data_IF_486487513697
#
_entry.id   IF_486487513697
#
_cell.length_a   1.000
_cell.length_b   1.000
_cell.length_c   1.000
_cell.angle_alpha   90.00
_cell.angle_beta   90.00
_cell.angle_gamma   90.00
#
_symmetry.space_group_name_H-M   'P 1'
#
loop_
_entity.id
_entity.type
_entity.pdbx_description
1 polymer ?
#
# COMPACT_ATOMS: atom_id res chain seq x y z
N UNK A 1 -0.79 -7.43 -32.48
CA UNK A 1 -0.56 -6.32 -31.30
C UNK A 1 -1.08 -7.70 -30.36
N UNK A 2 0.09 -8.14 -29.75
CA UNK A 2 0.14 -9.07 -28.70
C UNK A 2 -0.48 -7.89 -27.26
N UNK A 3 -1.60 -9.31 -27.10
CA UNK A 3 -2.42 -8.13 -25.90
C UNK A 3 -1.83 -8.23 -24.25
N UNK A 4 -1.75 -7.05 -23.84
CA UNK A 4 -0.51 -7.49 -22.97
C UNK A 4 -1.66 -7.30 -21.68
N UNK A 5 -1.04 -8.10 -20.77
CA UNK A 5 -2.21 -8.52 -19.14
C UNK A 5 -2.33 -7.58 -18.33
N UNK A 6 -1.27 -6.45 -18.34
CA UNK A 6 -1.11 -5.74 -17.76
C UNK A 6 -1.36 -3.83 -18.27
N UNK A 7 -1.87 -3.15 -17.99
CA UNK A 7 -2.36 -1.39 -18.84
C UNK A 7 -2.24 -0.65 -17.72
N UNK A 8 -1.51 0.07 -18.05
CA UNK A 8 -1.08 1.85 -17.45
C UNK A 8 -1.69 2.80 -18.48
N UNK A 9 -2.47 3.75 -17.63
CA UNK A 9 -2.71 4.88 -18.27
C UNK A 9 -1.61 5.70 -17.40
N UNK A 10 -1.23 6.57 -18.22
CA UNK A 10 -0.24 7.86 -17.27
C UNK A 10 -0.09 9.03 -18.54
N UNK A 11 0.15 10.37 -17.91
CA UNK A 11 0.69 11.18 -18.73
C UNK A 11 -0.64 11.70 -20.10
N UNK A 12 -0.49 13.08 -19.89
CA UNK A 12 -1.74 13.70 -20.69
C UNK A 12 -2.23 13.15 -22.27
N UNK A 13 -1.16 12.01 -23.01
CA UNK A 13 -1.22 11.49 -23.98
C UNK A 13 -2.25 10.78 -23.89
N UNK A 14 -2.04 9.77 -23.09
CA UNK A 14 -2.71 8.82 -22.62
C UNK A 14 -4.28 9.01 -22.08
N UNK A 15 -4.02 10.49 -21.21
CA UNK A 15 -5.32 10.79 -20.40
C UNK A 15 -6.28 11.55 -21.72
N UNK A 16 -5.69 12.40 -22.17
CA UNK A 16 -6.64 12.82 -23.39
C UNK A 16 -7.33 11.89 -24.38
N UNK A 17 -7.39 10.56 -24.41
CA UNK A 17 -7.91 9.69 -25.36
C UNK A 17 -9.16 9.64 -24.44
N UNK A 18 -10.03 10.21 -23.39
CA UNK A 18 -10.66 9.42 -22.75
C UNK A 18 -11.96 10.55 -22.62
N UNK A 19 -13.09 10.78 -22.06
CA UNK A 19 -13.68 11.77 -21.39
C UNK A 19 -13.51 12.40 -20.28
N UNK A 20 -13.37 13.78 -20.28
CA UNK A 20 -12.87 14.39 -19.33
C UNK A 20 -14.47 15.32 -19.25
N UNK A 21 -15.16 15.25 -17.61
CA UNK A 21 -16.25 15.98 -17.75
C UNK A 21 -15.85 16.95 -16.44
N UNK A 22 -15.34 18.24 -16.29
CA UNK A 22 -15.15 18.87 -15.02
C UNK A 22 -14.26 18.63 -14.45
N UNK A 23 -12.43 17.82 -15.41
CA UNK A 23 -11.29 17.80 -15.07
C UNK A 23 -10.50 18.34 -16.29
N UNK A 24 -9.65 18.85 -16.14
CA UNK A 24 -8.34 18.85 -16.31
C UNK A 24 -7.09 18.49 -16.89
N UNK A 25 -6.13 18.42 -17.42
CA UNK A 25 -4.58 17.74 -17.61
C UNK A 25 -3.93 18.84 -17.10
N UNK A 26 -3.18 18.45 -16.02
CA UNK A 26 -1.93 19.62 -15.49
C UNK A 26 -0.87 18.12 -14.96
N UNK A 27 0.03 19.22 -15.92
CA UNK A 27 1.35 18.43 -15.97
C UNK A 27 1.37 16.85 -15.53
N UNK A 28 0.47 16.51 -16.69
CA UNK A 28 0.12 14.71 -16.69
C UNK A 28 -0.39 14.19 -15.91
N UNK A 29 -1.62 14.84 -15.17
CA UNK A 29 -1.96 14.19 -14.31
C UNK A 29 -3.57 15.19 -14.64
N UNK A 30 -4.69 14.07 -14.10
CA UNK A 30 -6.56 14.71 -14.09
C UNK A 30 -6.55 15.26 -12.48
N UNK A 31 -6.90 16.31 -12.74
CA UNK A 31 -7.19 17.29 -11.66
C UNK A 31 -8.60 17.94 -12.36
N UNK A 32 -9.17 18.41 -11.17
CA UNK A 32 -10.52 19.31 -11.29
C UNK A 32 -10.33 20.47 -12.33
N UNK A 33 -11.47 20.67 -13.34
CA UNK A 33 -11.22 21.75 -13.93
C UNK A 33 -11.50 23.10 -13.10
N UNK A 34 -11.15 23.86 -13.75
CA UNK A 34 -11.39 25.34 -12.47
C UNK A 34 -11.55 27.03 -13.32
N UNK A 35 -12.38 27.24 -12.51
CA UNK A 35 -12.88 28.58 -13.20
C UNK A 35 -12.50 30.31 -12.75
N UNK A 36 -11.87 30.71 -12.63
CA UNK A 36 -11.85 32.16 -12.39
C UNK A 36 -10.77 31.45 -11.27
N UNK A 37 -9.52 31.08 -10.92
CA UNK A 37 -8.94 30.39 -10.29
C UNK A 37 -9.28 29.79 -9.02
N UNK A 38 -10.12 28.96 -9.27
CA UNK A 38 -11.11 28.12 -8.11
C UNK A 38 -11.67 26.54 -9.11
N UNK A 39 -10.91 25.64 -8.37
CA UNK A 39 -11.66 24.27 -8.95
C UNK A 39 -13.21 24.17 -8.46
N UNK A 40 -13.67 23.60 -9.75
CA UNK A 40 -14.85 22.85 -9.07
C UNK A 40 -14.89 21.39 -8.32
N UNK A 41 -16.12 22.26 -7.82
CA UNK A 41 -16.20 20.83 -6.34
C UNK A 41 -16.43 19.12 -6.79
N UNK A 42 -16.34 18.97 -8.15
CA UNK A 42 -16.76 17.63 -8.46
C UNK A 42 -16.43 17.80 -9.78
N UNK A 43 -15.49 16.56 -10.56
CA UNK A 43 -15.38 16.03 -11.94
C UNK A 43 -15.04 14.84 -11.80
N UNK A 44 -15.16 14.31 -13.62
CA UNK A 44 -15.31 12.85 -13.78
C UNK A 44 -14.22 12.57 -14.90
N UNK A 45 -13.35 11.43 -14.99
CA UNK A 45 -12.51 11.29 -15.84
C UNK A 45 -13.23 9.34 -16.29
N UNK A 46 -13.40 9.43 -17.88
CA UNK A 46 -14.08 8.06 -18.52
C UNK A 46 -12.46 7.72 -19.28
N UNK A 47 -12.25 6.72 -19.16
CA UNK A 47 -10.84 5.94 -20.08
C UNK A 47 -11.97 5.62 -21.58
N UNK A 48 -11.42 5.39 -22.46
CA UNK A 48 -11.95 4.57 -23.98
C UNK A 48 -12.06 3.41 -23.09
N UNK A 49 -12.59 2.78 -23.85
CA UNK A 49 -13.06 1.21 -24.16
C UNK A 49 -11.51 0.46 -24.57
N UNK A 50 -11.48 -0.35 -23.64
CA UNK A 50 -9.87 -0.60 -23.75
C UNK A 50 -10.12 -2.78 -23.44
N UNK A 51 -9.73 -3.05 -25.11
CA UNK A 51 -9.75 -4.46 -25.63
C UNK A 51 -8.47 -5.01 -24.21
N UNK A 52 -8.47 -6.09 -23.84
CA UNK A 52 -7.83 -7.01 -23.21
C UNK A 52 -8.09 -8.65 -23.64
N UNK A 53 -6.91 -9.48 -23.19
CA UNK A 53 -6.99 -10.51 -23.56
C UNK A 53 -8.33 -11.08 -22.88
N UNK A 54 -9.00 -12.46 -23.21
CA UNK A 54 -10.13 -12.67 -22.41
C UNK A 54 -9.48 -13.31 -20.66
N UNK A 55 -10.22 -12.51 -20.00
CA UNK A 55 -9.87 -12.93 -18.29
C UNK A 55 -10.56 -13.62 -17.51
N UNK A 56 -10.81 -14.47 -16.40
CA UNK A 56 -11.37 -14.35 -15.16
C UNK A 56 -11.03 -13.47 -14.17
N UNK A 57 -10.26 -12.69 -13.85
CA UNK A 57 -9.68 -11.60 -12.71
C UNK A 57 -9.33 -10.31 -13.18
N UNK A 58 -10.09 -9.13 -12.91
CA UNK A 58 -9.06 -7.52 -13.18
C UNK A 58 -8.79 -7.19 -11.50
N UNK A 59 -7.88 -6.71 -11.52
CA UNK A 59 -7.51 -5.87 -10.29
C UNK A 59 -6.78 -4.36 -11.08
N UNK A 60 -7.52 -3.22 -10.11
CA UNK A 60 -7.08 -2.33 -10.65
C UNK A 60 -7.04 -1.36 -9.55
N UNK A 61 -5.53 -0.69 -9.83
CA UNK A 61 -4.91 0.87 -9.05
C UNK A 61 -4.96 1.88 -9.83
N UNK A 62 -4.57 2.33 -8.39
CA UNK A 62 -4.46 3.97 -8.98
C UNK A 62 -3.15 5.07 -8.56
N UNK A 63 -2.28 5.96 -8.83
CA UNK A 63 -1.76 6.67 -8.14
C UNK A 63 -1.84 7.93 -8.18
N UNK A 64 -2.78 8.65 -7.25
CA UNK A 64 -3.10 9.86 -6.58
C UNK A 64 -2.37 10.49 -5.49
N UNK A 65 -2.51 11.97 -5.55
CA UNK A 65 -2.24 12.86 -4.94
C UNK A 65 -4.04 13.52 -3.71
N UNK A 66 -4.27 13.11 -2.70
CA UNK A 66 -5.54 13.28 -2.28
C UNK A 66 -5.00 14.41 -1.37
N UNK A 67 -4.57 16.03 -1.15
CA UNK A 67 -4.76 16.82 0.17
C UNK A 67 -6.00 16.76 0.42
N UNK A 68 -5.88 17.53 1.78
CA UNK A 68 -7.21 17.34 2.90
C UNK A 68 -8.16 18.35 2.26
N UNK A 69 -9.18 17.80 2.57
CA UNK A 69 -10.70 18.15 1.98
C UNK A 69 -10.74 17.77 0.37
N UNK A 70 -10.26 16.50 -0.26
CA UNK A 70 -10.47 15.93 -1.11
C UNK A 70 -10.32 14.78 -1.00
N UNK A 71 -11.07 14.07 -2.20
CA UNK A 71 -11.36 12.51 -2.50
C UNK A 71 -10.90 12.04 -4.01
N UNK A 72 -11.03 10.92 -4.01
CA UNK A 72 -11.15 9.94 -5.44
C UNK A 72 -11.86 8.97 -5.13
N UNK A 73 -13.30 8.72 -6.09
CA UNK A 73 -13.74 7.02 -6.08
C UNK A 73 -13.00 6.94 -7.57
N UNK A 74 -12.26 5.38 -7.47
CA UNK A 74 -12.16 4.62 -8.96
C UNK A 74 -12.98 3.77 -9.07
N UNK A 75 -13.48 3.64 -10.16
CA UNK A 75 -14.26 2.55 -10.98
C UNK A 75 -14.20 2.17 -12.24
N UNK A 76 -14.56 0.66 -12.49
CA UNK A 76 -14.55 0.41 -13.65
C UNK A 76 -15.97 -0.76 -13.91
N UNK A 77 -15.82 -0.91 -15.49
CA UNK A 77 -16.83 -2.29 -15.96
C UNK A 77 -16.41 -2.86 -16.70
N UNK A 78 -16.98 -3.76 -16.82
CA UNK A 78 -16.28 -4.67 -17.96
C UNK A 78 -17.42 -5.38 -19.20
N UNK A 79 -16.81 -5.35 -19.93
CA UNK A 79 -17.71 -6.36 -21.25
C UNK A 79 -17.31 -7.80 -20.83
N UNK A 80 -18.61 -8.17 -20.70
CA UNK A 80 -18.86 -9.70 -20.40
C UNK A 80 -19.72 -10.34 -20.68
N UNK A 81 -20.07 -11.55 -21.35
CA UNK A 81 -21.31 -12.44 -21.74
C UNK A 81 -22.09 -11.21 -23.43
N UNK A 82 -20.91 -10.14 -23.64
CA UNK A 82 -21.57 -9.76 -24.72
C UNK A 82 -22.74 -8.07 -24.43
N UNK A 83 -22.41 -7.79 -23.21
CA UNK A 83 -22.71 -6.70 -22.84
C UNK A 83 -22.00 -6.15 -21.82
N UNK A 84 -21.96 -4.62 -21.66
CA UNK A 84 -20.67 -3.98 -20.57
C UNK A 84 -21.96 -3.92 -18.83
N UNK A 85 -21.18 -4.38 -17.77
CA UNK A 85 -21.95 -4.45 -16.57
C UNK A 85 -22.11 -3.04 -16.20
N UNK A 86 -22.58 -3.07 -14.83
CA UNK A 86 -22.80 -1.58 -14.28
C UNK A 86 -21.34 -1.11 -14.11
N UNK A 87 -21.29 -0.05 -13.52
CA UNK A 87 -20.19 0.51 -13.01
C UNK A 87 -19.82 -0.02 -11.49
N UNK A 88 -18.99 -0.78 -11.37
CA UNK A 88 -18.35 -1.35 -9.60
C UNK A 88 -17.14 -0.21 -9.33
N UNK A 89 -17.43 -0.05 -7.80
CA UNK A 89 -16.80 0.96 -7.58
C UNK A 89 -15.72 0.08 -6.64
N UNK A 90 -14.45 0.68 -6.54
CA UNK A 90 -13.58 0.46 -5.27
C UNK A 90 -13.27 1.02 -4.14
N UNK A 91 -14.28 2.12 -4.04
CA UNK A 91 -15.06 2.97 -2.91
C UNK A 91 -13.94 4.22 -3.10
N UNK A 92 -14.42 5.30 -2.25
CA UNK A 92 -13.57 6.25 -1.82
C UNK A 92 -12.75 6.15 -1.22
N UNK A 93 -11.55 7.28 -1.83
CA UNK A 93 -10.22 6.99 -1.06
C UNK A 93 -9.37 8.37 -1.27
N UNK A 94 -8.88 8.73 0.58
CA UNK A 94 -8.21 9.81 0.47
C UNK A 94 -6.93 9.31 1.61
N UNK A 95 -5.65 9.21 2.01
CA UNK A 95 -4.87 8.94 2.64
C UNK A 95 -5.34 9.03 4.38
N UNK A 96 -6.07 9.76 4.39
CA UNK A 96 -6.17 10.76 6.12
C UNK A 96 -8.15 10.40 6.26
N UNK A 97 -8.47 9.57 5.05
CA UNK A 97 -10.13 9.48 5.05
C UNK A 97 -10.39 8.00 5.55
N UNK A 98 -11.32 7.97 6.38
CA UNK A 98 -11.91 6.58 6.42
C UNK A 98 -12.33 5.78 5.11
N UNK A 99 -11.48 4.53 4.94
CA UNK A 99 -12.05 3.89 3.43
C UNK A 99 -13.09 3.00 3.27
N UNK A 100 -13.67 2.71 2.60
CA UNK A 100 -14.44 1.60 2.89
C UNK A 100 -14.49 1.12 1.35
N UNK A 101 -13.93 -0.58 1.00
CA UNK A 101 -14.45 -0.93 -0.58
C UNK A 101 -15.65 -1.53 -0.78
N UNK A 102 -16.26 -1.40 -1.86
CA UNK A 102 -17.39 -1.94 -1.84
C UNK A 102 -17.76 -3.31 -2.56
N UNK A 103 -18.63 -4.08 -2.07
CA UNK A 103 -18.67 -5.04 -2.86
C UNK A 103 -20.27 -5.35 -3.99
N UNK A 104 -19.78 -5.19 -4.80
CA UNK A 104 -20.88 -4.84 -6.09
C UNK A 104 -21.24 -6.46 -6.82
N UNK A 105 -22.29 -6.45 -7.56
CA UNK A 105 -22.17 -7.68 -8.32
C UNK A 105 -23.06 -7.39 -9.33
N UNK A 106 -22.77 -7.90 -10.08
CA UNK A 106 -24.03 -8.37 -12.19
C UNK A 106 -25.44 -8.63 -11.05
N UNK A 107 -26.46 -8.32 -11.88
CA UNK A 107 -27.92 -9.36 -11.64
C UNK A 107 -28.01 -10.70 -11.38
N UNK A 108 -26.95 -11.23 -12.75
CA UNK A 108 -26.60 -12.85 -12.93
C UNK A 108 -25.95 -13.43 -12.20
N UNK A 109 -25.12 -12.88 -11.04
CA UNK A 109 -23.98 -12.85 -9.89
C UNK A 109 -22.61 -13.28 -11.15
N UNK A 110 -22.43 -13.21 -12.46
CA UNK A 110 -21.89 -13.89 -13.28
C UNK A 110 -20.26 -12.51 -13.04
N UNK A 111 -20.25 -11.25 -12.79
CA UNK A 111 -19.55 -10.96 -12.50
C UNK A 111 -20.04 -9.70 -10.93
N UNK A 112 -18.22 -9.87 -10.24
CA UNK A 112 -18.85 -8.96 -8.85
C UNK A 112 -17.18 -8.65 -8.34
N UNK A 113 -17.63 -7.78 -7.85
CA UNK A 113 -16.12 -7.16 -7.23
C UNK A 113 -16.23 -7.25 -5.71
N UNK A 114 -15.27 -7.81 -4.89
CA UNK A 114 -14.65 -8.36 -3.68
C UNK A 114 -13.66 -7.47 -3.02
N UNK A 115 -13.72 -6.67 -2.38
CA UNK A 115 -12.20 -5.46 -2.29
C UNK A 115 -11.84 -4.97 -3.08
N UNK A 116 -10.93 -5.31 -3.75
CA UNK A 116 -10.31 -5.17 -4.80
C UNK A 116 -9.69 -6.00 -6.00
N UNK A 117 -10.85 -6.84 -6.32
CA UNK A 117 -10.69 -7.98 -7.20
C UNK A 117 -11.79 -8.33 -7.89
N UNK A 118 -12.05 -7.41 -9.24
CA UNK A 118 -13.25 -7.84 -10.06
C UNK A 118 -13.35 -9.54 -10.61
N UNK A 119 -13.78 -10.43 -10.37
CA UNK A 119 -14.23 -11.95 -10.74
C UNK A 119 -15.26 -11.65 -11.67
N UNK A 120 -14.73 -12.45 -12.95
CA UNK A 120 -15.49 -12.92 -14.22
C UNK A 120 -15.69 -14.51 -14.42
N UNK A 121 -17.15 -14.69 -14.09
CA UNK A 121 -17.37 -16.20 -13.93
C UNK A 121 -18.28 -16.35 -15.20
N UNK A 122 -18.71 -15.38 -15.98
CA UNK A 122 -19.54 -15.58 -17.11
C UNK A 122 -18.44 -16.35 -18.50
N UNK A 123 -19.39 -17.28 -18.87
CA UNK A 123 -18.66 -17.96 -20.28
C UNK A 123 -17.34 -17.61 -21.11
N UNK A 124 -16.53 -17.48 -21.69
CA UNK A 124 -15.74 -16.60 -22.47
C UNK A 124 -14.69 -15.92 -21.39
N UNK A 125 -15.06 -15.46 -20.34
CA UNK A 125 -14.36 -14.47 -19.10
C UNK A 125 -14.88 -12.81 -19.69
N UNK A 126 -14.29 -11.72 -19.59
CA UNK A 126 -14.06 -10.26 -19.87
C UNK A 126 -13.36 -10.56 -20.99
N UNK A 127 -13.44 -9.32 -22.23
CA UNK A 127 -13.02 -9.06 -23.05
C UNK A 127 -12.34 -7.59 -23.18
N UNK A 128 -12.90 -6.97 -22.28
CA UNK A 128 -13.28 -5.34 -22.51
C UNK A 128 -13.29 -4.83 -21.20
N UNK A 129 -12.97 -3.59 -20.84
CA UNK A 129 -12.73 -2.77 -19.53
C UNK A 129 -12.65 -1.55 -19.78
N UNK A 130 -13.52 -0.91 -18.61
CA UNK A 130 -13.54 0.70 -18.58
C UNK A 130 -13.04 0.93 -16.92
N UNK A 131 -12.25 2.20 -17.49
CA UNK A 131 -12.21 2.68 -16.10
C UNK A 131 -12.43 4.29 -15.93
N UNK A 132 -12.78 4.41 -14.76
CA UNK A 132 -13.49 5.79 -14.46
C UNK A 132 -13.17 6.72 -13.01
N UNK A 133 -12.66 7.79 -13.00
CA UNK A 133 -11.82 8.34 -11.50
C UNK A 133 -13.06 9.62 -11.29
N UNK A 134 -13.57 9.41 -10.44
CA UNK A 134 -14.38 10.75 -9.79
C UNK A 134 -13.42 11.52 -8.89
N UNK A 135 -13.25 12.74 -8.57
CA UNK A 135 -12.65 13.78 -8.28
C UNK A 135 -13.75 14.71 -7.66
N UNK A 136 -12.70 15.07 -6.20
CA UNK A 136 -14.26 15.93 -5.46
C UNK A 136 -12.90 16.93 -4.52
N UNK A 137 -13.83 17.79 -4.54
CA UNK A 137 -13.24 18.63 -3.40
C UNK A 137 -14.20 19.46 -2.48
N UNK A 138 -13.83 19.79 -1.34
CA UNK A 138 -14.42 20.33 -0.84
C UNK A 138 -13.91 21.56 -0.06
N UNK A 139 -13.13 22.11 -0.79
CA UNK A 139 -12.23 23.61 -0.64
C UNK A 139 -11.85 24.00 -2.74
N UNK A 140 -12.31 25.04 -2.75
CA UNK A 140 -11.85 25.41 -4.19
C UNK A 140 -10.86 26.02 -4.47
N UNK A 141 -9.33 25.92 -3.19
CA UNK A 141 -8.36 26.03 -3.27
C UNK A 141 -7.20 24.99 -3.64
N UNK A 142 -7.61 23.60 -3.66
CA UNK A 142 -7.46 22.46 -3.45
C UNK A 142 -8.00 21.56 -4.45
N UNK A 143 -7.52 20.56 -5.29
CA UNK A 143 -7.72 19.68 -5.83
C UNK A 143 -6.90 18.30 -5.67
N UNK A 144 -7.65 17.67 -6.17
CA UNK A 144 -7.02 15.74 -6.23
C UNK A 144 -6.52 16.22 -7.38
N UNK A 145 -5.29 14.70 -7.52
CA UNK A 145 -4.70 14.72 -8.62
C UNK A 145 -4.46 13.29 -8.98
N UNK A 146 -4.72 12.87 -10.43
CA UNK A 146 -4.64 11.17 -10.80
C UNK A 146 -3.30 11.48 -11.65
N UNK A 147 -2.69 10.55 -11.20
CA UNK A 147 -1.30 10.54 -12.07
C UNK A 147 -1.24 9.01 -12.98
N UNK A 148 -1.46 8.07 -12.54
CA UNK A 148 -1.97 6.92 -12.65
C UNK A 148 -3.12 6.25 -12.25
N UNK A 149 -3.46 5.39 -13.83
CA UNK A 149 -4.79 4.11 -13.45
C UNK A 149 -4.13 3.40 -13.71
N UNK A 150 -4.04 1.89 -13.24
CA UNK A 150 -3.53 0.78 -13.91
C UNK A 150 -4.21 -0.17 -13.93
N UNK A 151 -5.01 -1.25 -14.89
CA UNK A 151 -5.69 -2.51 -14.83
C UNK A 151 -4.71 -3.74 -15.16
N UNK A 152 -5.15 -4.79 -14.47
CA UNK A 152 -4.31 -6.13 -14.34
C UNK A 152 -5.16 -7.18 -14.57
N UNK A 153 -5.14 -7.72 -15.23
CA UNK A 153 -6.18 -9.10 -15.85
C UNK A 153 -5.18 -10.49 -15.30
N UNK A 154 -5.82 -11.08 -15.18
CA UNK A 154 -5.47 -12.57 -15.14
C UNK A 154 -6.38 -13.35 -16.63
N UNK A 155 -5.76 -14.12 -17.21
CA UNK A 155 -5.62 -14.21 -18.40
C UNK A 155 -6.90 -15.81 -18.28
N UNK A 156 -7.83 -16.44 -19.16
CA UNK A 156 -7.80 -17.75 -19.20
C UNK A 156 -7.52 -18.68 -19.34
N UNK A 157 -6.53 -17.95 -20.86
CA UNK A 157 -5.63 -19.37 -21.47
C UNK A 157 -4.18 -17.87 -21.35
N UNK A 158 -3.60 -18.34 -19.87
CA UNK A 158 -2.39 -17.80 -19.85
C UNK A 158 -1.25 -19.02 -19.22
N UNK A 159 -0.50 -18.48 -20.64
CA UNK A 159 0.94 -19.61 -20.93
C UNK A 159 2.14 -18.65 -19.92
N UNK A 160 2.38 -18.89 -19.07
CA UNK A 160 3.61 -18.59 -18.22
C UNK A 160 4.92 -19.12 -18.74
N UNK A 161 5.43 -18.31 -18.81
CA UNK A 161 6.64 -17.84 -19.44
C UNK A 161 7.72 -17.63 -18.46
N UNK A 162 8.97 -18.69 -18.38
CA UNK A 162 10.47 -18.56 -17.34
C UNK A 162 10.96 -17.46 -17.48
N UNK A 163 11.11 -17.19 -18.83
CA UNK A 163 12.71 -16.10 -19.38
C UNK A 163 13.49 -16.77 -18.80
N UNK A 164 14.73 -15.99 -19.08
CA UNK A 164 15.95 -16.47 -19.29
C UNK A 164 16.82 -16.32 -17.28
N UNK A 165 17.42 -17.42 -17.28
CA UNK A 165 17.59 -17.67 -15.61
C UNK A 165 19.02 -16.21 -15.72
N UNK A 166 18.62 -15.89 -14.12
CA UNK A 166 19.39 -14.42 -13.77
C UNK A 166 19.70 -14.89 -12.21
N UNK A 167 21.00 -14.67 -12.06
CA UNK A 167 21.58 -14.51 -10.79
C UNK A 167 21.69 -13.02 -10.02
N UNK A 168 20.78 -12.76 -9.19
CA UNK A 168 21.13 -10.72 -8.94
C UNK A 168 19.92 -11.43 -7.60
N UNK A 169 21.07 -10.08 -6.67
CA UNK A 169 20.23 -9.92 -5.21
C UNK A 169 19.73 -8.86 -4.95
N UNK A 170 18.67 -8.13 -4.61
CA UNK A 170 18.42 -7.06 -3.94
C UNK A 170 18.46 -7.18 -2.19
N UNK A 171 18.66 -6.03 -1.81
CA UNK A 171 18.78 -5.93 -0.25
C UNK A 171 17.44 -5.28 0.00
N UNK A 172 16.80 -5.87 1.05
CA UNK A 172 15.34 -5.47 1.65
C UNK A 172 15.07 -5.43 2.86
N UNK A 173 15.23 -3.87 3.98
CA UNK A 173 14.39 -4.68 4.82
C UNK A 173 13.70 -6.25 5.49
N UNK A 174 13.72 -6.02 6.24
CA UNK A 174 13.28 -7.98 6.81
C UNK A 174 12.13 -7.11 7.89
N UNK A 175 10.91 -7.50 7.45
CA UNK A 175 9.78 -7.26 8.86
C UNK A 175 9.14 -8.41 9.08
N UNK A 176 8.95 -8.82 10.35
CA UNK A 176 8.04 -10.06 10.56
C UNK A 176 6.75 -9.60 11.34
N UNK A 177 5.76 -10.62 11.22
CA UNK A 177 4.15 -10.43 11.66
C UNK A 177 4.33 -10.29 13.56
N UNK A 178 4.73 -10.62 13.76
CA UNK A 178 5.05 -10.95 15.22
C UNK A 178 5.78 -9.75 15.80
N UNK A 179 5.96 -8.57 17.01
CA UNK A 179 6.10 -7.73 17.43
C UNK A 179 5.44 -6.25 17.16
N UNK A 180 4.51 -6.64 15.37
CA UNK A 180 3.50 -5.30 15.15
C UNK A 180 2.12 -5.28 16.46
N UNK A 181 1.31 -4.45 15.66
CA UNK A 181 0.28 -4.26 16.13
C UNK A 181 -0.76 -5.46 15.75
N UNK A 182 -1.13 -5.51 17.11
CA UNK A 182 -2.02 -6.67 17.05
C UNK A 182 -3.87 -6.97 16.55
N UNK A 183 -3.68 -5.14 16.98
CA UNK A 183 -5.17 -5.02 15.70
C UNK A 183 -5.12 -5.18 14.54
N UNK A 184 -4.45 -5.28 13.82
CA UNK A 184 -4.28 -5.63 12.33
C UNK A 184 -4.40 -7.61 12.19
N UNK A 185 -3.99 -8.12 13.62
CA UNK A 185 -3.60 -9.55 13.36
C UNK A 185 -2.72 -9.71 12.13
N UNK A 186 -3.08 -10.82 11.69
CA UNK A 186 -1.65 -11.70 11.12
C UNK A 186 -1.94 -11.17 9.32
N UNK A 187 -3.22 -10.28 8.83
CA UNK A 187 -3.57 -9.61 7.96
C UNK A 187 -2.02 -8.23 7.75
N UNK A 188 -1.44 -8.16 8.38
CA UNK A 188 -0.06 -7.14 8.31
C UNK A 188 0.64 -7.78 7.12
N UNK A 189 0.60 -8.42 6.96
CA UNK A 189 2.17 -9.46 5.79
C UNK A 189 1.91 -8.25 4.40
N UNK A 190 0.63 -7.53 4.17
CA UNK A 190 0.96 -6.84 2.72
C UNK A 190 1.66 -5.54 2.94
N UNK A 191 1.17 -4.77 4.26
CA UNK A 191 1.46 -3.35 4.69
C UNK A 191 2.75 -4.21 4.89
N UNK A 192 3.66 -4.65 5.66
CA UNK A 192 5.13 -4.95 5.90
C UNK A 192 5.99 -5.63 4.66
N UNK A 193 5.24 -5.82 3.34
CA UNK A 193 6.28 -6.15 1.90
C UNK A 193 5.92 -4.43 1.49
N UNK A 194 4.91 -3.56 1.43
CA UNK A 194 4.83 -2.97 0.86
C UNK A 194 5.64 -1.73 1.13
N UNK A 195 6.01 -1.51 3.29
CA UNK A 195 7.00 -0.78 3.64
C UNK A 195 8.46 -1.09 3.53
N UNK A 196 8.48 -2.74 3.25
CA UNK A 196 9.86 -3.38 2.88
C UNK A 196 10.41 -2.69 1.66
N UNK A 197 9.37 -2.61 0.24
CA UNK A 197 9.58 -2.25 -0.79
C UNK A 197 10.19 -0.66 -0.94
N UNK A 198 9.21 0.31 -0.26
CA UNK A 198 9.88 1.65 0.06
C UNK A 198 11.47 2.09 0.41
N UNK A 199 11.12 1.22 1.61
CA UNK A 199 12.10 1.72 2.60
C UNK A 199 13.69 1.41 2.23
N UNK A 200 13.63 0.12 1.00
CA UNK A 200 14.68 -0.14 -0.03
C UNK A 200 15.12 0.63 -0.44
N UNK A 201 14.54 2.01 -0.92
CA UNK A 201 14.42 3.40 -1.82
C UNK A 201 14.94 4.46 -0.54
N UNK A 202 14.95 4.38 0.69
CA UNK A 202 14.91 5.07 2.16
C UNK A 202 13.97 6.18 2.21
N UNK A 203 12.79 5.56 1.92
CA UNK A 203 11.79 5.81 2.71
C UNK A 203 11.62 5.59 3.66
N UNK A 204 11.89 6.20 4.93
CA UNK A 204 11.90 6.05 6.30
C UNK A 204 10.06 5.65 6.71
N UNK A 205 9.57 4.56 6.91
CA UNK A 205 8.15 4.06 6.55
C UNK A 205 7.76 3.39 7.38
N UNK A 206 6.83 3.21 8.53
CA UNK A 206 6.56 2.15 9.18
C UNK A 206 5.74 1.07 8.66
N UNK A 207 5.41 0.07 8.82
CA UNK A 207 4.45 -0.90 8.07
C UNK A 207 3.65 -0.43 8.78
N UNK A 208 3.22 -0.20 9.87
CA UNK A 208 1.85 0.68 10.59
C UNK A 208 1.56 1.50 9.90
N UNK A 209 2.19 2.80 9.62
CA UNK A 209 1.56 3.55 8.16
C UNK A 209 1.24 3.21 7.69
N UNK A 210 1.87 2.45 6.92
CA UNK A 210 1.14 1.86 5.48
C UNK A 210 -0.38 0.57 5.86
N UNK A 211 -0.35 0.26 6.88
CA UNK A 211 -1.40 -0.41 7.35
C UNK A 211 -2.77 0.52 7.52
N UNK A 212 -2.55 1.49 8.25
CA UNK A 212 -3.06 2.77 8.75
C UNK A 212 -3.82 3.22 7.28
N UNK A 213 -3.05 3.63 6.69
CA UNK A 213 -2.94 4.38 5.18
C UNK A 213 -4.39 3.61 4.49
N UNK A 214 -3.82 2.16 4.35
CA UNK A 214 -4.86 0.63 3.70
C UNK A 214 -5.42 0.81 4.05
N UNK A 215 -6.07 0.72 5.46
CA UNK A 215 -6.88 0.08 6.67
C UNK A 215 -8.37 0.41 5.69
N UNK A 216 -9.16 -1.16 5.26
CA UNK A 216 -10.69 -1.39 4.87
C UNK A 216 -10.89 -1.34 5.56
N UNK A 217 -12.50 -0.43 6.19
CA UNK A 217 -13.02 -0.37 7.16
C UNK A 217 -14.37 -1.23 6.85
N UNK A 218 -14.47 -1.89 5.37
CA UNK A 218 -15.41 -2.53 5.14
C UNK A 218 -15.12 -4.24 5.05
N UNK A 219 -14.12 -4.37 5.20
CA UNK A 219 -13.55 -6.00 5.76
C UNK A 219 -12.74 -5.66 7.51
N UNK A 220 -13.02 -4.07 7.39
CA UNK A 220 -11.90 -4.10 9.07
C UNK A 220 -10.63 -4.49 8.80
N UNK A 221 -9.60 -5.07 8.11
CA UNK A 221 -8.21 -5.32 7.57
C UNK A 221 -7.40 -4.66 6.81
N UNK A 222 -6.65 -4.98 6.59
CA UNK A 222 -5.24 -4.25 5.99
C UNK A 222 -4.73 -5.17 4.73
N UNK A 223 -5.38 -6.08 4.04
CA UNK A 223 -5.44 -7.18 2.85
C UNK A 223 -5.49 -6.45 1.43
N UNK A 224 -6.44 -5.15 1.25
CA UNK A 224 -7.12 -4.14 0.15
C UNK A 224 -5.97 -3.66 -0.45
N UNK A 225 -5.39 -4.69 -1.41
CA UNK A 225 -3.77 -4.32 -2.84
C UNK A 225 -4.20 -3.13 -3.14
N UNK A 226 -5.38 -2.88 -3.45
CA UNK A 226 -5.66 -1.80 -4.46
C UNK A 226 -5.13 -0.35 -3.79
N UNK A 227 -5.79 -0.19 -1.91
CA UNK A 227 -5.27 0.27 -0.81
C UNK A 227 -3.50 0.37 -0.91
N UNK A 228 -3.32 -0.98 -0.46
CA UNK A 228 -1.55 -0.44 -0.56
C UNK A 228 -1.12 -0.10 -1.66
N UNK A 229 -1.11 -0.12 -3.45
CA UNK A 229 -0.91 0.83 -4.16
C UNK A 229 -1.08 2.08 -3.62
N UNK A 230 -2.43 2.65 -3.33
CA UNK A 230 -2.22 3.82 -3.23
C UNK A 230 -1.75 4.35 -2.45
N UNK A 231 -1.45 3.78 -1.57
CA UNK A 231 -0.90 4.57 0.26
C UNK A 231 0.92 4.26 -0.07
N UNK A 232 1.30 3.40 -1.34
CA UNK A 232 2.70 3.97 -1.69
C UNK A 232 2.51 4.90 -2.62
N UNK A 233 1.71 5.50 -3.27
CA UNK A 233 1.72 6.15 -4.43
C UNK A 233 1.24 7.73 -3.59
N UNK A 234 0.88 7.72 -2.45
CA UNK A 234 0.63 9.18 -1.95
C UNK A 234 2.01 9.59 -0.80
N UNK A 235 3.09 8.20 -0.77
CA UNK A 235 4.37 8.46 -0.63
C UNK A 235 5.05 8.69 -1.52
N UNK A 236 4.93 9.20 -3.25
CA UNK A 236 5.46 9.51 -4.56
C UNK A 236 5.59 8.55 -5.11
N UNK A 237 5.49 6.99 -4.37
CA UNK A 237 6.01 6.30 -5.75
C UNK A 237 4.71 5.48 -6.64
N UNK A 238 5.47 5.67 -7.91
CA UNK A 238 4.84 5.08 -9.22
C UNK A 238 4.69 3.11 -8.62
N UNK A 239 3.24 2.88 -8.49
CA UNK A 239 3.21 1.90 -8.21
C UNK A 239 1.63 0.85 -8.42
N UNK A 240 2.06 0.09 -8.89
CA UNK A 240 0.40 -1.11 -9.50
C UNK A 240 0.43 -2.23 -9.51
N UNK A 241 -1.14 -2.70 -9.28
CA UNK A 241 -1.01 -4.20 -9.33
C UNK A 241 -0.55 -4.99 -10.72
N UNK A 242 -0.07 -5.92 -10.61
CA UNK A 242 0.26 -6.84 -12.29
C UNK A 242 -0.22 -8.25 -11.82
N UNK A 243 -0.52 -8.77 -13.10
CA UNK A 243 -0.28 -10.16 -12.91
C UNK A 243 0.50 -10.68 -13.66
N UNK A 244 1.54 -11.32 -13.25
CA UNK A 244 3.22 -11.29 -13.97
C UNK A 244 3.60 -13.07 -13.81
N UNK A 245 4.05 -13.20 -14.74
CA UNK A 245 4.60 -14.75 -14.93
C UNK A 245 6.11 -14.53 -14.42
N UNK A 246 6.99 -15.53 -14.50
CA UNK A 246 8.20 -15.55 -13.78
C UNK A 246 9.41 -15.13 -14.89
N UNK A 247 9.36 -14.87 -16.11
CA UNK A 247 9.77 -14.02 -17.10
C UNK A 247 9.53 -12.61 -16.60
N UNK A 248 8.59 -11.61 -16.40
CA UNK A 248 8.21 -10.45 -15.91
C UNK A 248 9.15 -10.30 -14.75
N UNK A 249 8.80 -11.32 -13.93
CA UNK A 249 9.68 -10.76 -12.18
C UNK A 249 10.85 -11.10 -12.68
N UNK A 250 11.79 -11.65 -13.06
CA UNK A 250 13.05 -11.80 -13.26
C UNK A 250 13.51 -9.91 -14.02
N UNK A 251 12.24 -9.81 -15.22
CA UNK A 251 13.24 -8.75 -15.56
C UNK A 251 12.99 -7.50 -14.30
N UNK A 252 11.95 -7.51 -13.24
CA UNK A 252 11.86 -6.23 -12.41
C UNK A 252 13.08 -6.30 -11.70
N UNK A 253 13.37 -7.39 -11.02
CA UNK A 253 14.31 -8.21 -10.56
C UNK A 253 15.88 -7.52 -11.53
N UNK A 254 16.15 -7.73 -12.44
CA UNK A 254 16.97 -7.39 -13.48
C UNK A 254 17.13 -5.77 -13.15
N UNK A 255 16.04 -5.00 -13.62
CA UNK A 255 15.58 -4.11 -13.49
C UNK A 255 16.07 -3.17 -12.11
N UNK A 256 16.49 -3.82 -11.10
CA UNK A 256 16.98 -3.82 -9.99
C UNK A 256 15.61 -3.06 -8.76
N UNK A 257 14.21 -3.62 -9.36
CA UNK A 257 13.11 -3.28 -9.14
C UNK A 257 12.54 -4.98 -8.11
N UNK A 258 13.01 -4.77 -6.20
CA UNK A 258 11.76 -5.90 -6.02
C UNK A 258 10.31 -5.88 -6.06
N UNK A 259 9.66 -6.92 -5.49
CA UNK A 259 8.27 -6.97 -6.14
C UNK A 259 7.58 -7.73 -4.68
N UNK A 260 6.39 -7.88 -4.54
CA UNK A 260 5.38 -7.69 -3.68
C UNK A 260 4.86 -9.10 -4.63
N UNK A 261 4.75 -10.01 -4.01
CA UNK A 261 4.29 -11.84 -4.79
C UNK A 261 3.17 -12.13 -3.67
N UNK A 262 1.89 -12.25 -4.31
CA UNK A 262 1.09 -12.95 -3.72
C UNK A 262 1.24 -14.70 -3.85
N UNK A 263 1.11 -15.01 -2.70
CA UNK A 263 1.71 -16.82 -2.28
C UNK A 263 0.25 -17.35 -1.89
N UNK A 264 0.22 -18.34 -2.68
CA UNK A 264 -0.99 -19.47 -1.70
C UNK A 264 -0.08 -20.38 -1.06
N UNK A 265 0.01 -20.56 0.41
CA UNK A 265 0.20 -21.41 0.79
C UNK A 265 -0.17 -22.13 2.49
N UNK A 266 0.41 -22.92 3.10
CA UNK A 266 -0.40 -23.37 4.70
C UNK A 266 0.31 -22.83 5.63
N UNK A 267 -0.50 -21.68 6.23
CA UNK A 267 0.25 -21.23 7.55
C UNK A 267 0.30 -22.67 8.59
N UNK A 268 1.26 -22.72 9.37
CA UNK A 268 1.08 -23.80 10.43
C UNK A 268 -0.09 -23.48 11.71
N UNK A 269 -0.91 -24.71 12.04
CA UNK A 269 -2.20 -24.75 12.60
C UNK A 269 -3.43 -24.58 11.52
N UNK A 270 -2.95 -24.33 9.92
CA UNK A 270 -4.40 -23.99 9.39
C UNK A 270 -4.29 -25.45 8.25
N UNK A 271 -5.49 -25.65 7.94
CA UNK A 271 -5.72 -26.95 7.00
C UNK A 271 -6.26 -26.58 5.69
N UNK A 272 -7.30 -24.87 5.38
CA UNK A 272 -7.05 -24.64 4.38
C UNK A 272 -5.87 -23.71 3.85
N UNK A 273 -5.28 -23.84 2.53
CA UNK A 273 -4.41 -22.65 2.02
C UNK A 273 -4.91 -21.39 2.17
N UNK A 274 -4.11 -20.16 2.35
CA UNK A 274 -3.97 -19.09 3.09
C UNK A 274 -3.12 -18.52 1.74
N UNK A 275 -3.58 -16.74 1.29
CA UNK A 275 -2.76 -16.26 0.46
C UNK A 275 -2.55 -14.98 2.03
N UNK A 276 -0.77 -15.31 1.30
CA UNK A 276 0.29 -14.28 1.87
C UNK A 276 0.78 -13.35 0.93
N UNK A 277 1.11 -12.29 1.15
CA UNK A 277 2.22 -11.18 0.68
C UNK A 277 3.59 -11.92 1.41
N UNK A 278 4.86 -11.85 -0.02
CA UNK A 278 6.04 -11.96 0.28
C UNK A 278 6.97 -11.11 -0.53
N UNK A 279 7.89 -10.40 -0.48
CA UNK A 279 8.47 -9.54 -0.90
C UNK A 279 9.90 -10.65 -1.92
N UNK A 280 9.73 -10.74 -3.36
CA UNK A 280 10.67 -11.04 -3.94
C UNK A 280 11.51 -10.21 -3.55
N UNK A 281 13.09 -10.89 -3.46
CA UNK A 281 14.32 -9.75 -3.63
C UNK A 281 14.83 -10.03 -4.41
N UNK A 282 14.98 -11.60 -5.35
CA UNK A 282 15.82 -11.45 -6.31
C UNK A 282 15.95 -13.31 -6.80
N UNK A 283 16.49 -14.07 -7.53
CA UNK A 283 17.22 -14.96 -7.99
C UNK A 283 17.81 -15.52 -8.00
N UNK A 284 18.61 -16.94 -7.76
CA UNK A 284 20.11 -17.43 -7.82
C UNK A 284 19.95 -18.53 -9.04
N UNK A 285 21.19 -18.92 -8.97
CA UNK A 285 21.42 -20.30 -9.85
C UNK A 285 22.85 -20.98 -8.43
N UNK A 286 22.56 -22.36 -8.54
CA UNK A 286 23.96 -23.11 -7.94
C UNK A 286 24.07 -23.93 -8.88
N UNK A 287 25.57 -23.47 -9.12
CA UNK A 287 25.76 -24.29 -10.27
C UNK A 287 26.68 -25.94 -9.95
N UNK A 288 26.42 -26.18 -8.62
CA UNK A 288 27.15 -27.34 -8.12
C UNK A 288 26.06 -28.59 -8.26
N UNK A 289 25.02 -28.00 -7.93
CA UNK A 289 23.61 -28.68 -7.92
C UNK A 289 22.49 -28.64 -9.06
N UNK A 290 22.91 -27.35 -9.84
CA UNK A 290 22.17 -27.18 -11.02
C UNK A 290 20.97 -26.77 -10.83
N UNK A 291 20.40 -26.35 -10.07
CA UNK A 291 19.47 -25.62 -8.96
C UNK A 291 19.30 -24.19 -8.78
N UNK A 292 18.26 -23.90 -9.80
CA UNK A 292 17.75 -22.26 -9.69
C UNK A 292 16.62 -22.14 -8.63
N UNK A 293 16.59 -21.21 -7.48
CA UNK A 293 15.79 -20.64 -6.63
C UNK A 293 15.46 -19.36 -6.31
N UNK A 294 14.29 -18.54 -5.59
CA UNK A 294 13.76 -17.52 -5.89
C UNK A 294 14.36 -16.96 -4.49
N UNK A 295 14.64 -15.75 -3.74
CA UNK A 295 15.03 -14.80 -2.91
C UNK A 295 13.71 -14.20 -2.27
N UNK A 296 13.18 -14.32 -0.80
CA UNK A 296 12.36 -14.07 -0.68
C UNK A 296 12.45 -13.60 0.72
N UNK A 297 11.51 -12.36 1.16
CA UNK A 297 11.25 -12.03 2.25
C UNK A 297 9.84 -12.49 3.04
N UNK A 298 10.21 -13.53 3.60
CA UNK A 298 8.83 -13.57 4.35
C UNK A 298 8.18 -13.42 5.44
N UNK A 299 7.25 -12.42 5.40
CA UNK A 299 7.13 -11.72 6.92
C UNK A 299 6.28 -13.05 8.23
N UNK A 300 5.72 -13.60 7.37
CA UNK A 300 4.85 -15.06 7.95
C UNK A 300 5.46 -15.80 8.52
N UNK A 301 6.94 -15.61 8.67
CA UNK A 301 7.91 -17.00 8.93
C UNK A 301 7.58 -16.98 10.73
N UNK A 302 7.13 -17.72 10.82
CA UNK A 302 6.72 -18.28 12.07
C UNK A 302 8.32 -18.57 13.28
N UNK A 303 9.45 -18.92 12.82
CA UNK A 303 10.44 -19.13 13.01
C UNK A 303 11.71 -19.06 12.33
N UNK A 304 12.77 -18.68 12.83
CA UNK A 304 14.01 -19.03 11.50
C UNK A 304 14.13 -17.60 11.03
N UNK A 305 14.88 -17.16 9.68
CA UNK A 305 15.00 -16.15 9.16
C UNK A 305 13.99 -15.47 8.45
N UNK A 306 13.57 -14.43 8.20
CA UNK A 306 12.98 -13.51 7.35
C UNK A 306 12.91 -13.85 5.92
N UNK A 307 14.08 -13.91 5.64
CA UNK A 307 14.95 -14.56 4.58
C UNK A 307 14.96 -15.42 4.29
N UNK A 308 13.80 -15.79 2.94
CA UNK A 308 13.89 -17.33 2.73
C UNK A 308 14.98 -17.48 0.92
N UNK A 309 15.00 -18.54 0.97
CA UNK A 309 15.71 -19.37 -0.31
C UNK A 309 14.35 -20.00 -0.42
N UNK A 310 13.79 -20.28 -1.77
CA UNK A 310 13.27 -21.46 -2.57
C UNK A 310 13.25 -21.51 -3.50
N UNK A 311 13.28 -23.25 -3.77
CA UNK A 311 13.23 -23.49 -5.57
C UNK A 311 12.18 -23.20 -6.63
N UNK A 312 12.72 -22.88 -7.22
CA UNK A 312 12.05 -22.10 -8.74
C UNK A 312 10.31 -22.62 -8.87
N UNK A 313 10.67 -24.15 -8.77
CA UNK A 313 9.52 -24.84 -8.85
C UNK A 313 8.50 -24.74 -8.04
N UNK A 314 8.99 -24.59 -6.73
CA UNK A 314 8.04 -24.48 -5.44
C UNK A 314 7.56 -23.19 -5.75
N UNK A 315 8.50 -22.01 -6.18
CA UNK A 315 7.91 -20.90 -6.24
C UNK A 315 6.63 -21.01 -7.17
N UNK A 316 6.59 -21.55 -8.28
CA UNK A 316 5.97 -21.32 -9.37
C UNK A 316 4.50 -21.94 -8.63
N UNK A 317 4.61 -23.17 -7.78
CA UNK A 317 3.34 -24.00 -7.72
C UNK A 317 2.82 -23.17 -6.85
N UNK A 318 3.44 -21.90 -5.82
CA UNK A 318 2.37 -21.34 -4.81
C UNK A 318 2.50 -20.00 -5.36
N UNK A 319 2.82 -19.24 -6.28
CA UNK A 319 2.74 -18.08 -6.88
C UNK A 319 1.43 -18.15 -7.62
N UNK A 320 0.58 -17.49 -6.88
CA UNK A 320 -0.85 -17.40 -7.49
C UNK A 320 -0.55 -15.90 -8.95
N UNK A 321 0.02 -15.46 -8.95
CA UNK A 321 0.93 -14.56 -10.77
C UNK A 321 0.50 -13.00 -10.42
N UNK A 322 -0.59 -12.92 -9.12
CA UNK A 322 -0.65 -11.51 -8.22
C UNK A 322 0.52 -11.01 -7.73
N UNK A 323 0.62 -9.58 -8.26
CA UNK A 323 2.21 -8.80 -7.77
C UNK A 323 1.86 -7.35 -7.76
N UNK A 324 2.86 -7.34 -6.52
CA UNK A 324 2.74 -5.30 -6.59
C UNK A 324 4.16 -4.94 -6.85
N UNK A 325 3.98 -4.18 -8.05
CA UNK A 325 5.34 -3.63 -8.90
C UNK A 325 5.37 -1.90 -7.94
N UNK A 326 6.13 -1.49 -7.91
CA UNK A 326 7.31 -0.35 -7.21
C UNK A 326 8.49 0.38 -8.06
N UNK A 327 8.15 1.67 -8.28
CA UNK A 327 9.54 1.99 -9.04
C UNK A 327 9.97 3.12 -8.17
N UNK A 328 11.45 3.08 -7.92
CA UNK A 328 11.92 4.67 -7.40
C UNK A 328 10.75 5.58 -7.38
N UNK A 329 10.79 6.34 -6.67
CA UNK A 329 10.06 7.70 -6.39
C UNK A 329 10.99 9.35 -7.01
N UNK A 330 10.16 9.28 -8.33
CA UNK A 330 11.04 10.61 -9.58
C UNK A 330 11.43 11.87 -8.33
N UNK A 331 12.28 12.61 -8.49
CA UNK A 331 12.64 13.93 -7.26
C UNK A 331 11.54 14.76 -7.90
N UNK A 332 10.77 15.35 -6.42
CA UNK A 332 10.67 16.42 -6.45
C UNK A 332 9.09 15.98 -6.89
N UNK A 333 8.31 15.14 -6.79
CA UNK A 333 7.24 14.33 -6.87
C UNK A 333 6.34 15.37 -5.67
N UNK A 334 5.35 15.31 -5.65
CA UNK A 334 4.02 15.78 -4.59
C UNK A 334 4.18 14.58 -3.74
N UNK A 335 3.57 14.73 -2.79
CA UNK A 335 3.36 13.51 -1.42
C UNK A 335 2.07 14.52 -0.56
N UNK A 336 1.11 13.30 -0.35
CA UNK A 336 0.17 12.95 0.53
C UNK A 336 -0.26 12.71 1.62
N UNK A 337 0.98 11.68 2.15
CA UNK A 337 0.85 10.82 3.05
C UNK A 337 0.53 11.54 4.40
N UNK A 338 0.15 10.48 5.88
CA UNK A 338 -0.70 11.68 6.65
C UNK A 338 0.78 12.01 7.29
N UNK A 339 0.33 13.38 7.67
CA UNK A 339 1.40 14.37 8.24
C UNK A 339 2.36 13.83 9.52
N UNK A 340 3.07 14.00 9.25
CA UNK A 340 3.97 13.67 10.44
C UNK A 340 4.57 14.89 11.43
N UNK A 341 4.15 14.92 12.81
CA UNK A 341 4.07 16.15 13.62
C UNK A 341 5.36 15.83 14.43
N UNK A 342 6.47 16.50 14.16
CA UNK A 342 7.31 16.35 15.45
C UNK A 342 7.34 16.96 16.37
N UNK A 343 7.38 16.49 17.61
CA UNK A 343 6.84 17.22 19.08
C UNK A 343 8.50 16.18 19.98
N UNK A 344 8.49 17.28 21.02
CA UNK A 344 9.50 16.79 22.04
C UNK A 344 8.35 15.62 23.15
N UNK A 345 8.80 15.20 23.72
CA UNK A 345 8.23 14.51 25.09
C UNK A 345 8.64 15.02 26.10
N UNK A 346 7.92 15.39 27.57
CA UNK A 346 8.09 16.40 28.47
C UNK A 346 7.47 15.19 29.65
N UNK A 347 8.49 14.64 30.33
CA UNK A 347 7.78 13.99 31.35
C UNK A 347 7.33 14.46 32.37
N UNK A 348 5.89 14.44 32.60
CA UNK A 348 5.48 14.68 34.10
C UNK A 348 5.22 13.99 35.66
N UNK A 349 5.85 12.73 35.15
CA UNK A 349 6.48 11.95 36.75
C UNK A 349 5.35 10.70 36.24
N UNK A 350 4.96 9.58 36.93
CA UNK A 350 3.75 9.04 37.10
C UNK A 350 4.21 8.20 36.06
N UNK A 351 5.11 7.91 34.71
CA UNK A 351 4.91 7.47 34.08
C UNK A 351 4.06 8.01 32.81
N UNK A 352 3.68 9.24 33.10
CA UNK A 352 2.76 10.07 31.90
C UNK A 352 3.75 11.18 31.23
N UNK A 353 3.52 11.26 29.87
CA UNK A 353 3.97 12.21 29.00
C UNK A 353 3.22 12.82 28.27
N UNK A 354 3.74 14.33 28.12
CA UNK A 354 3.22 15.62 27.00
C UNK A 354 4.16 15.83 26.23
N UNK A 355 3.25 15.58 24.85
CA UNK A 355 3.69 16.36 23.89
C UNK A 355 4.20 17.94 23.88
N UNK A 356 5.37 18.05 23.15
CA UNK A 356 5.94 19.58 23.50
C UNK A 356 5.93 20.04 22.58
N UNK A 357 5.35 21.31 21.77
CA UNK A 357 5.74 22.26 20.55
C UNK A 357 5.89 23.22 21.12
N UNK A 358 7.09 23.75 20.12
CA UNK A 358 8.04 25.21 20.62
C UNK A 358 7.93 25.45 22.49
N UNK A 359 8.28 24.15 23.13
CA UNK A 359 8.35 24.63 24.63
C UNK A 359 7.20 24.71 25.33
N UNK A 360 5.93 24.55 24.84
CA UNK A 360 4.58 24.38 25.32
C UNK A 360 4.41 22.70 25.62
N UNK A 361 3.70 22.59 26.50
CA UNK A 361 3.11 21.41 26.48
C UNK A 361 1.72 21.36 25.85
N UNK A 362 1.57 20.35 25.17
CA UNK A 362 0.43 20.30 23.87
C UNK A 362 0.26 19.07 24.89
N UNK A 363 -1.68 19.18 25.10
CA UNK A 363 -2.41 17.80 25.38
C UNK A 363 -2.59 16.99 23.96
N UNK A 364 -3.16 15.98 24.40
CA UNK A 364 -3.13 15.75 22.91
C UNK A 364 -4.82 16.20 22.66
N UNK A 365 -5.59 16.72 21.57
CA UNK A 365 -6.64 16.91 20.40
C UNK A 365 -7.40 16.24 21.25
N UNK A 366 -8.50 16.80 21.82
CA UNK A 366 -10.19 16.34 21.98
C UNK A 366 -10.38 15.14 21.75
N UNK A 367 -10.04 15.61 20.21
CA UNK A 367 -10.95 14.75 18.64
C UNK A 367 -10.17 13.62 18.55
N UNK A 368 -8.64 12.92 19.24
CA UNK A 368 -8.04 11.88 19.34
C UNK A 368 -9.28 10.77 20.12
N UNK A 369 -10.18 10.66 19.51
CA UNK A 369 -11.13 10.03 20.53
C UNK A 369 -11.05 8.06 20.31
N UNK A 370 -10.37 7.38 19.13
CA UNK A 370 -10.36 6.28 18.79
C UNK A 370 -9.43 5.19 19.79
N UNK A 371 -8.17 5.28 19.33
CA UNK A 371 -6.88 4.33 20.27
C UNK A 371 -5.47 5.06 20.21
N UNK A 372 -5.03 4.98 20.95
CA UNK A 372 -3.45 5.44 20.19
C UNK A 372 -2.77 4.24 20.41
N UNK A 373 -1.43 4.41 19.47
CA UNK A 373 -0.55 2.78 19.19
C UNK A 373 0.87 3.86 19.04
N UNK A 374 1.98 3.34 19.80
CA UNK A 374 3.24 3.86 19.61
C UNK A 374 3.82 2.62 19.13
N UNK A 375 4.99 3.03 18.13
CA UNK A 375 6.23 1.92 17.86
C UNK A 375 7.57 2.74 18.38
N UNK A 376 8.69 1.20 18.67
CA UNK A 376 9.71 2.57 19.06
C UNK A 376 10.62 1.61 17.80
N UNK A 377 11.61 2.63 17.64
CA UNK A 377 13.25 2.00 16.78
C UNK A 377 14.29 2.30 17.22
N UNK A 378 15.47 1.20 16.98
CA UNK A 378 16.33 1.16 17.94
C UNK A 378 17.32 2.12 16.76
N UNK A 379 16.45 3.39 16.60
CA UNK A 379 17.68 4.43 16.12
C UNK A 379 18.07 4.86 15.06
N UNK A 380 18.50 3.94 14.50
CA UNK A 380 18.62 3.55 12.44
C UNK A 380 17.25 3.62 11.80
N UNK A 381 17.60 4.66 11.23
CA UNK A 381 16.32 5.12 10.02
C UNK A 381 16.08 3.93 9.00
N UNK A 382 16.89 3.47 8.57
CA UNK A 382 17.26 2.22 7.66
C UNK A 382 17.59 1.06 8.18
N UNK A 383 17.45 0.89 9.25
CA UNK A 383 17.80 -0.99 9.72
C UNK A 383 16.71 -1.83 9.54
N UNK A 384 17.67 -2.64 9.49
CA UNK A 384 16.54 -4.33 8.92
C UNK A 384 15.66 -4.71 10.33
N UNK A 385 15.77 -4.08 11.12
CA UNK A 385 15.27 -4.46 12.42
C UNK A 385 14.41 -3.20 13.21
N UNK A 386 14.32 -2.93 12.42
CA UNK A 386 13.49 -1.18 12.66
C UNK A 386 12.44 -1.08 13.89
N UNK A 387 11.58 -2.06 14.03
CA UNK A 387 10.85 -2.22 15.43
C UNK A 387 11.02 -3.50 16.17
N UNK A 388 10.79 -3.44 17.22
CA UNK A 388 11.12 -3.84 18.40
C UNK A 388 9.96 -4.12 19.29
N UNK A 389 8.48 -2.96 19.27
CA UNK A 389 7.65 -2.92 19.99
C UNK A 389 6.55 -2.09 19.38
N UNK A 390 5.35 -2.35 19.38
CA UNK A 390 3.95 -2.06 19.07
C UNK A 390 3.32 -2.07 20.29
N UNK A 391 2.61 -1.08 20.82
CA UNK A 391 2.07 -0.80 22.13
C UNK A 391 0.93 0.11 22.28
N UNK A 392 -0.48 -0.42 22.70
CA UNK A 392 -1.68 0.54 22.48
C UNK A 392 -1.13 1.07 24.02
N UNK A 393 -1.34 2.46 23.72
CA UNK A 393 -1.17 4.20 24.58
C UNK A 393 -2.41 4.09 25.52
N UNK A 394 -2.46 4.68 26.84
CA UNK A 394 -3.63 4.59 27.47
C UNK A 394 -3.52 6.94 27.64
N UNK A 395 -4.38 7.21 27.09
CA UNK A 395 -4.79 8.50 27.03
C UNK A 395 -4.67 8.89 28.49
N UNK A 396 -4.21 9.80 29.38
CA UNK A 396 -4.57 10.34 30.43
C UNK A 396 -5.48 11.12 30.68
N UNK A 397 -6.52 11.68 32.07
CA UNK A 397 -7.37 12.36 31.92
C UNK A 397 -6.90 13.85 32.03
N UNK A 398 -5.66 14.12 32.16
CA UNK A 398 -4.96 15.46 31.71
C UNK A 398 -4.52 15.70 29.98
N UNK A 399 -4.81 14.62 29.79
CA UNK A 399 -4.65 14.66 28.07
C UNK A 399 -2.99 14.43 27.68
N UNK A 400 -2.13 13.82 28.34
CA UNK A 400 -1.07 13.39 28.57
C UNK A 400 -1.25 11.81 28.03
N UNK A 401 -0.50 11.08 27.60
CA UNK A 401 0.20 9.86 27.09
C UNK A 401 0.61 9.11 28.55
N UNK A 402 0.82 7.78 29.04
CA UNK A 402 1.06 6.78 29.49
C UNK A 402 1.75 5.98 29.10
N UNK A 403 2.92 5.40 28.87
CA UNK A 403 3.80 4.73 28.25
C UNK A 403 3.79 3.33 29.01
N UNK A 404 4.32 2.40 28.60
CA UNK A 404 4.47 1.23 29.23
C UNK A 404 6.53 1.85 30.54
N UNK A 405 6.16 0.96 31.27
CA UNK A 405 7.42 0.93 32.18
C UNK A 405 8.43 0.49 31.56
N UNK A 406 9.90 1.51 31.25
CA UNK A 406 10.90 0.90 30.83
C UNK A 406 11.03 1.55 29.01
N UNK A 407 9.92 1.96 28.59
CA UNK A 407 9.83 2.43 27.11
C UNK A 407 10.68 3.41 26.73
N UNK A 408 10.72 4.35 27.54
CA UNK A 408 11.23 5.91 27.32
C UNK A 408 12.86 5.89 27.62
N UNK A 409 13.40 4.84 28.19
CA UNK A 409 15.11 4.84 28.44
C UNK A 409 15.59 4.24 27.44
N UNK A 410 15.47 3.46 26.56
CA UNK A 410 15.99 2.98 25.76
C UNK A 410 16.89 3.79 24.21
N UNK A 411 16.16 5.64 24.21
CA UNK A 411 16.43 6.33 23.13
C UNK A 411 16.38 5.75 21.93
N UNK A 412 16.26 6.80 20.69
CA UNK A 412 15.71 6.30 19.59
C UNK A 412 14.78 6.97 19.22
N UNK A 413 13.45 7.03 18.02
CA UNK A 413 12.58 7.20 17.69
C UNK A 413 11.22 7.20 18.22
N UNK A 414 10.07 7.62 18.55
CA UNK A 414 9.05 7.24 18.73
C UNK A 414 7.79 7.79 17.76
N UNK A 415 7.56 7.24 17.18
CA UNK A 415 5.79 7.27 16.27
C UNK A 415 4.19 7.15 17.10
N UNK A 416 4.00 7.90 17.38
CA UNK A 416 2.73 7.83 18.14
C UNK A 416 1.35 7.88 17.06
N UNK A 417 1.05 6.99 16.84
CA UNK A 417 -0.17 6.81 15.59
C UNK A 417 -1.83 7.38 16.54
N UNK A 418 -2.52 8.19 16.34
CA UNK A 418 -3.72 8.40 16.87
C UNK A 418 -4.83 8.31 15.46
N UNK A 419 -5.83 7.98 15.70
CA UNK A 419 -7.41 8.22 14.87
C UNK A 419 -8.63 8.33 15.29
N UNK A 420 -8.74 10.19 14.77
CA UNK A 420 -9.72 10.59 15.53
C UNK A 420 -10.90 9.95 15.04
N UNK A 421 -12.00 10.82 15.74
CA UNK A 421 -13.43 10.46 16.13
C UNK A 421 -14.34 10.21 14.19
N UNK A 422 -13.42 11.33 13.18
CA UNK A 422 -13.88 11.02 11.57
C UNK A 422 -12.77 9.92 11.08
N UNK A 423 -12.33 9.04 11.91
CA UNK A 423 -11.79 8.29 10.78
C UNK A 423 -9.89 9.17 10.41
N UNK A 424 -9.60 9.90 10.80
CA UNK A 424 -8.16 10.43 10.17
C UNK A 424 -7.18 10.04 10.82
N UNK A 425 -6.30 9.71 10.40
CA UNK A 425 -4.81 9.15 11.05
C UNK A 425 -4.14 10.40 11.21
N UNK A 426 -3.78 11.01 12.09
CA UNK A 426 -2.07 11.34 12.91
C UNK A 426 -1.35 10.93 13.42
N UNK A 427 -0.23 11.49 13.06
CA UNK A 427 1.22 10.71 13.29
C UNK A 427 2.16 12.08 14.36
N UNK A 428 2.42 11.47 14.89
CA UNK A 428 3.49 12.44 16.16
C UNK A 428 4.62 11.38 15.98
N UNK A 429 5.90 12.14 15.47
CA UNK A 429 7.03 11.54 15.54
C UNK A 429 7.85 12.01 16.98
N UNK A 430 8.53 11.24 17.89
CA UNK A 430 9.16 11.78 18.87
C UNK A 430 10.25 11.30 18.86
N UNK A 431 11.16 12.18 18.82
CA UNK A 431 12.75 11.76 19.49
C UNK A 431 13.10 11.70 20.86
N UNK A 432 13.03 9.85 21.16
CA UNK A 432 13.61 9.65 22.69
C UNK A 432 14.88 10.35 23.36
N UNK A 433 15.03 11.19 24.36
CA UNK A 433 16.26 11.25 24.68
C UNK A 433 16.97 10.15 25.24
N UNK A 434 18.37 10.14 25.03
CA UNK A 434 19.24 9.13 25.06
C UNK A 434 19.01 9.10 27.02
N UNK A 435 19.27 7.93 27.33
CA UNK A 435 19.80 8.17 28.98
C UNK A 435 20.80 8.25 28.96
N UNK A 436 20.98 9.28 30.14
CA UNK A 436 22.17 10.31 30.52
C UNK A 436 23.01 9.48 31.15
N UNK A 437 24.50 8.88 30.79
CA UNK A 437 25.04 7.74 30.75
C UNK A 437 25.64 7.14 29.69
N UNK A 438 25.63 7.61 28.14
CA UNK A 438 26.34 6.75 27.24
C UNK A 438 27.18 8.12 26.24
N UNK A 439 27.42 9.12 26.65
CA UNK A 439 28.22 10.04 26.23
C UNK A 439 29.72 9.55 26.89
N UNK A 440 30.60 8.92 26.34
CA UNK A 440 32.08 8.63 26.67
C UNK A 440 32.50 6.89 26.61
N UNK A 441 32.64 6.46 25.43
CA UNK A 441 33.37 5.54 24.94
C UNK A 441 33.48 5.09 23.36
N UNK A 442 34.14 5.86 22.81
CA UNK A 442 35.39 6.00 22.25
C UNK A 442 35.79 4.78 21.59
#
# INVERSE_FOLDING_TARGET
>A
MEQKNNLILQGTETFSRGALDNVALENGCLVLDSSAGRYLPYGSYTSPELAMPAFCNLNVSWNALAPDNTMLEVRCRVYAGGDWTNWMSFGKWAPDYPRRSVHTQTEDGLVFLLGDTVTVAAPGGGVGIQLQVNLSSNDAKVTPAVRLLAAAVRPLAWERQDGAVINRRLYLPEYRLDGHDPSFGREMDLSLVVASLMNRWGEDILPEEVAYTMFDGATNGVHNAAYAVAAAACCGYPAWQGWLDLKELRAQIHDGCSVGVEMETRLAGQKEPVRVWMALRGFGHDEDILANYVLLNDPTAAEGPVARTMPVADFQRFFTGRAIILRPKPRGIPTTRPLRIRCGLDDAGEGEWFFTRKGARDPLPEDFGGWIACTLYDGVAHATTAHKTFRRMERTAAGGIRFPAGMVQTGGRCCVYAVDQTGRMRVAEILLPHPAGTAGAE
#
